data_IF_860457026435
#
_entry.id   IF_860457026435
#
_cell.length_a   1.000
_cell.length_b   1.000
_cell.length_c   1.000
_cell.angle_alpha   90.00
_cell.angle_beta   90.00
_cell.angle_gamma   90.00
#
_symmetry.space_group_name_H-M   'P 1'
#
loop_
_entity.id
_entity.type
_entity.pdbx_description
1 polymer ?
#
# COMPACT_ATOMS: atom_id res chain seq x y z
N UNK A 1 30.05 0.15 14.13
CA UNK A 1 28.77 0.51 13.73
C UNK A 1 27.66 1.58 14.10
N UNK A 2 27.57 2.62 13.49
CA UNK A 2 27.20 4.43 13.92
C UNK A 2 26.00 3.92 14.63
N UNK A 3 25.93 4.89 15.82
CA UNK A 3 25.10 4.96 16.56
C UNK A 3 23.74 4.94 16.30
N UNK A 4 22.70 4.57 16.91
CA UNK A 4 21.01 4.60 16.47
C UNK A 4 20.76 6.58 16.15
N UNK A 5 20.39 6.96 14.85
CA UNK A 5 20.07 8.52 14.89
C UNK A 5 18.29 8.52 15.92
N UNK A 6 17.90 7.38 16.25
CA UNK A 6 16.40 7.12 16.91
C UNK A 6 16.17 6.66 17.85
N UNK A 7 15.98 6.82 18.90
CA UNK A 7 15.26 5.94 20.48
C UNK A 7 13.69 5.54 20.59
N UNK A 8 13.75 4.70 21.14
CA UNK A 8 12.03 4.26 21.66
C UNK A 8 12.00 5.17 22.83
N UNK A 9 11.02 6.07 23.15
CA UNK A 9 10.37 6.18 24.45
C UNK A 9 8.84 6.01 24.46
N UNK A 10 8.21 6.29 25.46
CA UNK A 10 7.02 5.54 25.40
C UNK A 10 6.09 7.36 26.00
N UNK A 11 5.05 7.49 25.57
CA UNK A 11 3.81 8.37 25.86
C UNK A 11 3.29 8.07 26.64
N UNK A 12 2.25 9.21 27.70
CA UNK A 12 1.78 9.09 28.47
C UNK A 12 0.52 8.34 28.17
N UNK A 13 -0.08 8.39 26.62
CA UNK A 13 -1.60 8.19 26.12
C UNK A 13 -1.86 7.79 24.81
N UNK A 14 -0.52 7.96 23.85
CA UNK A 14 -0.34 7.65 22.89
C UNK A 14 0.76 6.08 22.62
N UNK A 15 0.77 5.31 23.59
CA UNK A 15 1.84 4.32 23.33
C UNK A 15 3.14 4.82 23.29
N UNK A 16 3.55 3.92 22.25
CA UNK A 16 5.57 4.29 22.02
C UNK A 16 5.43 5.04 20.73
N UNK A 17 6.52 6.24 21.13
CA UNK A 17 6.73 6.78 20.07
C UNK A 17 8.51 6.92 19.63
N UNK A 18 8.89 7.19 18.59
CA UNK A 18 10.54 7.28 18.66
C UNK A 18 10.86 8.47 18.60
N UNK A 19 11.94 8.63 18.88
CA UNK A 19 12.72 10.68 18.92
C UNK A 19 13.81 10.70 18.15
N UNK A 20 14.46 11.19 18.14
CA UNK A 20 15.71 11.91 17.13
C UNK A 20 16.93 11.94 18.21
N UNK A 21 17.64 10.99 18.42
CA UNK A 21 18.64 11.55 19.70
C UNK A 21 20.12 12.61 18.73
N UNK A 22 19.77 12.77 17.57
CA UNK A 22 20.18 13.42 17.15
C UNK A 22 20.18 14.52 16.08
N UNK A 23 20.24 15.84 15.60
CA UNK A 23 20.08 16.96 14.57
C UNK A 23 19.60 15.88 12.96
N UNK A 24 18.59 15.77 12.44
CA UNK A 24 17.95 15.27 11.55
C UNK A 24 18.24 16.38 10.27
N UNK A 25 18.48 15.38 8.87
CA UNK A 25 18.23 16.19 7.79
C UNK A 25 17.27 15.87 6.77
N UNK A 26 16.58 16.64 6.36
CA UNK A 26 15.39 16.30 5.29
C UNK A 26 15.80 15.26 4.36
N UNK A 27 14.92 13.98 4.30
CA UNK A 27 15.39 12.83 3.51
C UNK A 27 16.51 12.05 3.75
N UNK A 28 17.53 12.13 5.14
CA UNK A 28 18.10 11.31 5.72
C UNK A 28 17.26 10.42 6.24
N UNK A 29 18.31 8.95 5.71
CA UNK A 29 17.85 7.64 6.15
C UNK A 29 18.21 7.35 7.77
N UNK A 30 16.96 6.98 8.21
CA UNK A 30 17.06 6.83 9.96
C UNK A 30 17.60 5.50 10.35
N UNK A 31 17.17 4.62 9.49
CA UNK A 31 17.33 2.94 9.58
C UNK A 31 16.65 2.32 8.61
N UNK A 32 16.97 1.21 8.06
CA UNK A 32 16.89 0.38 7.32
C UNK A 32 16.18 -1.15 7.74
N UNK A 33 14.61 -2.15 7.41
CA UNK A 33 14.38 -3.37 7.93
C UNK A 33 13.55 -3.96 6.97
N UNK A 34 14.32 -4.71 7.36
CA UNK A 34 13.23 -6.14 6.34
C UNK A 34 11.92 -6.15 7.12
N UNK A 35 10.72 -6.19 6.68
CA UNK A 35 10.01 -6.71 7.88
C UNK A 35 10.16 -8.31 8.35
N UNK A 36 9.56 -7.99 9.54
CA UNK A 36 9.59 -9.41 10.28
C UNK A 36 8.95 -10.58 9.34
N UNK A 37 7.90 -10.68 8.53
CA UNK A 37 7.26 -11.31 8.06
C UNK A 37 6.12 -11.08 6.93
N UNK A 38 5.92 -11.64 6.21
CA UNK A 38 5.31 -10.77 4.54
C UNK A 38 4.61 -12.06 3.86
N UNK A 39 3.25 -11.90 3.26
CA UNK A 39 2.50 -13.04 2.36
C UNK A 39 2.15 -11.64 1.19
N UNK A 40 1.88 -12.42 0.04
CA UNK A 40 1.43 -12.03 -1.30
C UNK A 40 -0.07 -12.80 -0.99
N UNK A 41 -0.65 -11.00 -1.01
CA UNK A 41 -2.25 -11.30 -0.71
C UNK A 41 -3.23 -12.23 -1.63
N UNK A 42 -4.16 -12.37 -1.56
CA UNK A 42 -4.94 -13.46 -2.51
C UNK A 42 -5.20 -12.65 -3.82
N UNK A 43 -6.10 -11.46 -3.81
CA UNK A 43 -5.88 -10.63 -5.35
C UNK A 43 -4.37 -10.80 -6.17
N UNK A 44 -2.97 -10.57 -5.35
CA UNK A 44 -2.00 -10.33 -6.28
C UNK A 44 -1.53 -11.68 -6.25
N UNK A 45 -1.92 -12.84 -6.26
CA UNK A 45 -1.43 -14.34 -6.47
C UNK A 45 -1.26 -14.53 -8.00
N UNK A 46 0.08 -14.44 -8.32
CA UNK A 46 -0.41 -15.27 -9.26
C UNK A 46 0.51 -13.93 -10.59
N UNK A 47 0.66 -12.43 -9.86
CA UNK A 47 1.00 -11.14 -10.43
C UNK A 47 2.08 -10.51 -10.04
N UNK A 48 2.27 -11.23 -8.97
CA UNK A 48 3.60 -10.60 -8.33
C UNK A 48 4.76 -12.15 -8.15
N UNK A 49 5.88 -12.02 -7.52
CA UNK A 49 6.55 -12.82 -6.83
C UNK A 49 6.56 -13.12 -5.14
N UNK A 50 6.76 -13.92 -4.90
CA UNK A 50 6.82 -14.01 -3.70
C UNK A 50 7.22 -14.04 -2.61
N UNK A 51 8.80 -13.77 -3.41
CA UNK A 51 10.37 -13.25 -3.25
C UNK A 51 10.50 -11.98 -3.09
N UNK A 52 10.26 -11.48 -4.76
CA UNK A 52 11.03 -10.07 -4.98
C UNK A 52 9.72 -9.16 -4.81
N UNK A 53 8.44 -9.32 -4.55
CA UNK A 53 7.45 -8.74 -4.72
C UNK A 53 7.11 -8.28 -5.92
N UNK A 54 7.74 -8.28 -7.06
CA UNK A 54 8.04 -7.89 -8.65
C UNK A 54 6.97 -8.44 -9.31
N UNK A 55 6.05 -7.60 -9.71
CA UNK A 55 4.41 -7.92 -10.58
C UNK A 55 5.29 -8.25 -11.60
N UNK A 56 4.44 -9.56 -12.59
CA UNK A 56 4.44 -9.86 -13.84
C UNK A 56 3.45 -9.70 -14.47
N UNK A 57 2.78 -9.05 -15.46
CA UNK A 57 1.94 -8.45 -16.41
C UNK A 57 1.48 -9.89 -16.92
N UNK A 58 0.18 -10.26 -17.37
CA UNK A 58 0.10 -11.06 -18.55
C UNK A 58 0.39 -10.43 -20.19
N UNK A 59 -0.02 -8.87 -19.64
CA UNK A 59 -0.48 -8.41 -20.91
C UNK A 59 0.79 -8.25 -22.10
N UNK A 60 0.51 -8.31 -23.27
CA UNK A 60 1.19 -8.01 -24.37
C UNK A 60 1.66 -6.93 -24.45
N UNK A 61 1.53 -5.59 -23.73
CA UNK A 61 1.85 -4.36 -23.89
C UNK A 61 2.81 -3.51 -22.73
N UNK A 62 3.61 -3.10 -22.78
CA UNK A 62 4.28 -2.52 -21.19
C UNK A 62 3.66 -1.19 -21.02
N UNK A 63 2.73 -1.43 -19.45
CA UNK A 63 2.46 -0.10 -18.87
C UNK A 63 3.18 1.04 -18.49
N UNK A 64 2.75 2.33 -19.07
CA UNK A 64 3.88 3.27 -19.16
C UNK A 64 4.26 3.80 -17.31
N UNK A 65 3.23 2.88 -16.05
CA UNK A 65 3.86 2.83 -15.25
C UNK A 65 5.31 1.71 -14.65
N UNK A 66 5.26 1.02 -15.44
CA UNK A 66 6.56 -0.45 -15.18
C UNK A 66 7.06 0.25 -15.94
N UNK A 67 8.33 0.80 -15.42
CA UNK A 67 10.17 0.87 -16.02
C UNK A 67 10.92 -0.98 -16.05
N UNK A 68 10.66 -0.52 -17.12
CA UNK A 68 11.89 -1.64 -17.91
C UNK A 68 12.26 -3.20 -17.42
N UNK A 69 11.90 -3.92 -16.50
CA UNK A 69 11.86 -4.77 -16.12
C UNK A 69 10.88 -5.83 -16.30
N UNK A 70 9.53 -5.93 -17.37
CA UNK A 70 8.64 -7.06 -17.72
C UNK A 70 9.19 -8.28 -17.98
N UNK A 71 9.53 -8.62 -17.70
CA UNK A 71 10.06 -10.42 -17.94
C UNK A 71 8.23 -10.14 -18.07
N UNK A 72 8.46 -11.00 -19.26
CA UNK A 72 7.27 -11.89 -20.50
C UNK A 72 6.88 -12.96 -20.03
N UNK A 73 7.61 -13.16 -18.71
CA UNK A 73 7.66 -15.06 -17.79
C UNK A 73 6.49 -15.08 -17.15
N UNK A 74 5.84 -16.44 -17.51
CA UNK A 74 5.34 -16.60 -16.36
C UNK A 74 5.70 -17.00 -15.24
N UNK A 75 4.78 -16.82 -14.23
CA UNK A 75 5.54 -16.99 -12.51
C UNK A 75 5.50 -18.81 -12.10
N UNK A 76 6.47 -19.32 -11.74
CA UNK A 76 7.26 -20.26 -11.88
C UNK A 76 6.51 -20.51 -10.47
N UNK A 77 5.81 -22.15 -10.53
CA UNK A 77 4.93 -22.42 -9.11
C UNK A 77 6.08 -23.44 -8.60
N UNK A 78 5.74 -23.34 -6.38
CA UNK A 78 6.35 -24.13 -5.92
C UNK A 78 5.73 -25.37 -6.45
N UNK A 79 6.57 -26.29 -6.29
CA UNK A 79 6.23 -27.69 -6.59
C UNK A 79 5.68 -28.42 -5.67
N UNK A 80 6.22 -28.49 -4.32
CA UNK A 80 5.46 -28.50 -3.27
C UNK A 80 3.93 -28.48 -3.49
N UNK A 81 3.77 -26.65 -2.64
CA UNK A 81 2.42 -26.38 -2.24
C UNK A 81 1.57 -26.23 -3.25
N UNK A 82 2.18 -25.76 -4.67
CA UNK A 82 1.98 -24.87 -5.77
C UNK A 82 1.19 -23.56 -5.29
N UNK A 83 1.24 -22.86 -4.16
CA UNK A 83 0.60 -21.52 -4.05
C UNK A 83 1.46 -20.95 -4.20
N UNK A 84 2.38 -20.79 -3.65
CA UNK A 84 3.56 -19.79 -3.79
C UNK A 84 4.58 -19.70 -5.15
N UNK A 85 4.58 -18.41 -5.57
CA UNK A 85 5.16 -18.24 -7.47
C UNK A 85 6.21 -17.64 -7.47
N UNK A 86 7.45 -17.90 -7.63
CA UNK A 86 8.21 -17.09 -8.35
C UNK A 86 8.53 -16.88 -9.58
N UNK A 87 9.17 -15.89 -10.23
CA UNK A 87 9.87 -15.23 -11.37
C UNK A 87 11.15 -16.12 -11.80
N UNK A 88 11.49 -16.81 -10.88
CA UNK A 88 13.12 -17.25 -11.12
C UNK A 88 13.67 -18.70 -9.85
N UNK A 89 14.52 -19.43 -10.31
CA UNK A 89 14.56 -20.80 -9.31
C UNK A 89 15.95 -19.84 -8.39
N UNK A 90 16.30 -18.95 -8.87
CA UNK A 90 17.04 -18.00 -8.09
C UNK A 90 15.57 -17.16 -6.59
N UNK A 91 14.63 -16.86 -7.02
CA UNK A 91 13.54 -16.25 -5.99
C UNK A 91 13.64 -17.35 -5.23
N UNK A 92 12.84 -18.38 -5.93
CA UNK A 92 12.74 -19.98 -4.95
C UNK A 92 13.54 -20.29 -4.06
N UNK A 93 15.30 -20.43 -4.03
CA UNK A 93 16.10 -20.80 -3.56
C UNK A 93 16.20 -20.27 -2.41
N UNK A 94 16.04 -19.02 -2.66
CA UNK A 94 16.43 -17.43 -1.50
C UNK A 94 15.09 -17.78 -0.57
N UNK A 95 14.02 -17.90 -1.10
CA UNK A 95 12.85 -17.92 -0.35
C UNK A 95 12.36 -19.13 0.19
N UNK A 96 13.29 -20.28 0.07
CA UNK A 96 12.98 -21.44 0.52
C UNK A 96 13.43 -21.47 2.39
N UNK A 97 14.32 -21.00 2.88
CA UNK A 97 14.27 -20.75 4.62
C UNK A 97 12.76 -20.65 4.88
N UNK A 98 12.49 -19.44 4.78
CA UNK A 98 11.38 -18.85 5.21
C UNK A 98 10.01 -19.37 4.63
N UNK A 99 9.98 -20.50 3.45
CA UNK A 99 8.97 -21.09 3.06
C UNK A 99 8.87 -22.16 3.18
N UNK A 100 9.73 -22.66 3.71
CA UNK A 100 10.00 -24.74 4.06
C UNK A 100 8.65 -25.09 4.52
N UNK A 101 8.17 -24.88 5.87
CA UNK A 101 7.41 -24.80 7.18
C UNK A 101 6.39 -24.72 6.68
N UNK A 102 5.64 -23.19 6.12
CA UNK A 102 4.71 -22.96 5.83
C UNK A 102 4.15 -23.78 4.22
N UNK A 103 5.28 -24.20 3.41
CA UNK A 103 5.17 -25.06 2.39
C UNK A 103 4.17 -26.83 2.88
N UNK A 104 4.36 -26.82 4.02
CA UNK A 104 3.84 -28.05 4.41
C UNK A 104 2.84 -28.08 4.84
N UNK A 105 2.36 -26.73 5.81
CA UNK A 105 1.18 -26.53 5.82
C UNK A 105 -0.25 -25.74 5.29
N UNK A 106 0.25 -25.12 4.05
CA UNK A 106 -0.03 -25.29 2.69
C UNK A 106 -0.63 -26.56 1.32
N UNK A 107 0.52 -27.57 1.77
CA UNK A 107 0.06 -28.74 1.21
C UNK A 107 -1.07 -29.69 2.09
N UNK A 108 -0.86 -29.79 3.41
CA UNK A 108 -2.02 -30.56 3.82
C UNK A 108 -3.52 -29.71 3.73
N UNK A 109 -3.73 -28.39 3.29
CA UNK A 109 -4.86 -27.66 3.72
C UNK A 109 -5.45 -27.67 2.29
N UNK A 110 -4.87 -28.47 0.86
CA UNK A 110 -5.50 -28.80 -0.31
C UNK A 110 -7.00 -29.33 0.28
N UNK A 111 -8.11 -28.84 -0.60
CA UNK A 111 -8.43 -27.69 -1.69
C UNK A 111 -8.28 -26.66 -1.05
N UNK A 112 -8.68 -26.03 0.11
CA UNK A 112 -9.06 -24.90 0.83
C UNK A 112 -7.32 -24.12 1.80
N UNK A 113 -7.72 -23.60 1.12
CA UNK A 113 -6.40 -22.39 1.49
C UNK A 113 -6.70 -21.41 2.40
N UNK A 114 -5.76 -21.44 3.85
CA UNK A 114 -6.34 -20.13 4.74
C UNK A 114 -6.59 -18.49 4.34
N UNK A 115 -6.92 -18.01 4.92
CA UNK A 115 -6.93 -16.87 4.74
C UNK A 115 -5.36 -16.24 4.63
N UNK A 116 -5.27 -14.95 3.80
CA UNK A 116 -4.10 -14.23 3.94
C UNK A 116 -3.13 -14.05 5.21
N UNK A 117 -4.33 -13.36 6.38
CA UNK A 117 -3.92 -12.98 7.73
C UNK A 117 -3.37 -14.29 8.71
N UNK A 118 -4.03 -15.60 8.25
CA UNK A 118 -3.49 -16.82 8.73
C UNK A 118 -2.49 -17.23 8.14
N UNK A 119 -2.21 -16.89 7.13
CA UNK A 119 -0.90 -17.44 6.67
C UNK A 119 0.56 -16.21 7.38
N UNK A 120 0.00 -14.64 7.08
CA UNK A 120 0.82 -13.82 7.40
C UNK A 120 1.55 -14.52 9.36
N UNK A 121 0.16 -14.55 9.69
CA UNK A 121 0.56 -14.80 11.24
C UNK A 121 1.51 -16.24 11.19
N UNK A 122 1.02 -17.62 10.92
CA UNK A 122 2.22 -18.94 11.01
C UNK A 122 3.77 -18.67 10.15
N UNK A 123 3.50 -17.10 9.26
CA UNK A 123 4.80 -16.98 9.20
C UNK A 123 5.40 -16.09 10.14
N UNK A 124 4.80 -15.15 10.48
CA UNK A 124 5.36 -14.16 12.46
C UNK A 124 5.85 -15.71 13.34
N UNK A 125 4.89 -16.88 13.59
CA UNK A 125 5.26 -17.55 14.58
C UNK A 125 6.70 -18.08 13.81
N UNK A 126 6.74 -19.05 12.56
CA UNK A 126 7.94 -19.26 12.42
C UNK A 126 9.03 -18.98 12.70
N UNK A 127 9.36 -16.97 12.60
CA UNK A 127 10.30 -16.16 12.34
C UNK A 127 10.13 -16.08 13.96
N UNK A 128 9.20 -15.73 14.66
CA UNK A 128 9.74 -15.48 16.41
C UNK A 128 10.36 -16.96 17.11
N UNK A 129 10.21 -18.15 16.00
CA UNK A 129 10.89 -19.21 16.59
C UNK A 129 12.20 -19.59 16.40
N UNK A 130 12.80 -18.35 14.98
CA UNK A 130 14.06 -18.84 14.59
C UNK A 130 15.05 -18.16 16.04
N UNK A 131 14.58 -17.52 16.52
CA UNK A 131 15.19 -16.56 18.18
C UNK A 131 16.06 -15.68 17.67
N UNK A 132 16.34 -15.29 16.57
CA UNK A 132 17.19 -14.14 16.16
C UNK A 132 16.85 -13.18 15.87
N UNK A 133 16.20 -11.84 16.13
CA UNK A 133 16.10 -10.47 15.86
C UNK A 133 16.91 -10.00 15.26
N UNK A 134 16.22 -9.42 14.67
CA UNK A 134 16.96 -8.28 13.73
C UNK A 134 17.16 -6.72 14.48
N UNK A 135 17.75 -5.93 13.64
CA UNK A 135 18.55 -4.60 14.82
C UNK A 135 17.59 -3.68 14.87
N UNK A 136 16.12 -3.55 13.32
CA UNK A 136 15.12 -2.74 14.20
C UNK A 136 14.06 -3.95 14.73
N UNK A 137 14.17 -5.35 15.44
CA UNK A 137 13.80 -5.23 16.49
C UNK A 137 14.14 -5.25 17.55
N UNK A 138 15.07 -4.84 17.40
CA UNK A 138 15.74 -3.76 19.04
C UNK A 138 15.10 -2.90 19.18
N UNK A 139 14.81 -2.30 18.25
CA UNK A 139 13.86 -0.50 18.53
C UNK A 139 12.60 -0.99 19.24
N UNK A 140 11.62 -1.86 18.13
CA UNK A 140 10.48 -2.09 18.36
C UNK A 140 10.11 -3.71 17.80
N UNK A 141 9.53 -4.77 18.65
CA UNK A 141 9.45 -5.80 18.38
C UNK A 141 7.79 -6.27 18.22
N UNK A 142 7.91 -7.51 17.36
CA UNK A 142 6.13 -8.12 18.29
C UNK A 142 5.56 -8.13 19.47
N UNK A 143 6.23 -8.10 20.29
CA UNK A 143 5.42 -8.55 21.70
C UNK A 143 5.26 -6.67 22.24
N UNK A 144 5.90 -5.83 21.69
CA UNK A 144 5.62 -4.66 21.92
C UNK A 144 4.22 -3.80 20.85
N UNK A 145 3.48 -4.54 20.33
CA UNK A 145 2.76 -4.17 19.84
C UNK A 145 1.44 -4.06 20.61
N UNK A 146 0.28 -3.37 20.62
CA UNK A 146 -1.05 -3.17 21.54
C UNK A 146 -2.04 -4.01 20.71
N UNK A 147 -2.33 -4.80 21.37
CA UNK A 147 -3.62 -5.72 20.89
C UNK A 147 -4.84 -5.19 21.28
N UNK A 148 -5.41 -4.07 21.95
CA UNK A 148 -6.30 -3.90 22.09
C UNK A 148 -7.49 -4.79 22.75
N UNK A 149 -7.69 -5.86 22.71
CA UNK A 149 -8.92 -7.40 22.99
C UNK A 149 -9.85 -6.40 23.65
N UNK A 150 -9.65 -5.74 24.75
CA UNK A 150 -10.39 -5.34 25.61
C UNK A 150 -11.26 -4.19 25.29
N UNK A 151 -10.93 -3.64 24.39
CA UNK A 151 -11.69 -2.50 23.62
C UNK A 151 -12.34 -3.18 22.10
N UNK A 152 -12.54 -4.26 22.04
CA UNK A 152 -12.90 -5.04 20.52
C UNK A 152 -14.65 -5.52 20.95
N UNK A 153 -15.30 -5.38 20.33
CA UNK A 153 -16.75 -5.73 19.98
C UNK A 153 -16.83 -7.42 20.51
N UNK A 154 -17.81 -7.88 20.64
CA UNK A 154 -17.94 -9.28 20.93
C UNK A 154 -17.89 -9.83 19.48
N UNK A 155 -18.87 -9.54 18.47
CA UNK A 155 -18.60 -9.86 16.80
C UNK A 155 -17.28 -10.05 16.54
N UNK A 156 -16.57 -8.60 17.26
CA UNK A 156 -14.70 -8.89 16.25
C UNK A 156 -14.20 -10.13 17.19
N UNK A 157 -14.83 -10.28 18.53
CA UNK A 157 -13.75 -11.53 18.99
C UNK A 157 -13.96 -12.51 18.57
N UNK A 158 -15.26 -12.80 18.40
CA UNK A 158 -16.22 -14.13 17.66
C UNK A 158 -15.21 -14.40 16.36
N UNK A 159 -14.76 -13.44 15.68
CA UNK A 159 -14.34 -13.24 14.40
C UNK A 159 -12.99 -14.15 14.51
N UNK A 160 -12.40 -13.17 15.40
CA UNK A 160 -10.83 -13.61 15.88
C UNK A 160 -10.84 -15.07 16.37
N UNK A 161 -11.97 -15.58 17.15
CA UNK A 161 -11.80 -17.01 17.78
C UNK A 161 -12.14 -17.73 16.30
N UNK A 162 -12.60 -17.66 15.24
CA UNK A 162 -12.71 -18.14 14.19
C UNK A 162 -11.71 -18.35 13.18
N UNK A 163 -10.50 -16.89 13.14
CA UNK A 163 -9.14 -17.01 12.93
C UNK A 163 -8.40 -17.93 13.64
N UNK A 164 -8.35 -17.98 14.80
CA UNK A 164 -7.73 -18.92 15.48
C UNK A 164 -7.87 -20.46 15.70
N UNK A 165 -8.91 -20.74 14.92
CA UNK A 165 -9.30 -21.87 14.63
C UNK A 165 -9.23 -22.22 13.38
N UNK A 166 -9.06 -21.53 12.27
CA UNK A 166 -8.22 -21.85 11.06
C UNK A 166 -6.83 -21.59 11.04
N UNK A 167 -6.05 -21.07 12.20
CA UNK A 167 -4.78 -20.69 12.25
C UNK A 167 -4.41 -22.16 12.68
N UNK A 168 -5.14 -22.91 13.99
CA UNK A 168 -4.70 -24.39 14.43
C UNK A 168 -4.40 -25.59 13.35
N UNK A 169 -5.79 -25.22 12.75
CA UNK A 169 -6.11 -26.89 11.54
C UNK A 169 -4.82 -26.25 10.60
N UNK A 170 -4.36 -24.40 10.13
CA UNK A 170 -3.52 -24.42 9.29
C UNK A 170 -1.93 -25.23 9.69
N UNK A 171 -1.76 -24.43 10.55
CA UNK A 171 -0.12 -25.30 11.34
C UNK A 171 0.08 -26.91 12.42
N UNK A 172 -1.30 -27.31 11.89
CA UNK A 172 -1.20 -28.88 12.74
C UNK A 172 -0.13 -29.41 12.28
N UNK A 173 0.98 -29.11 10.76
CA UNK A 173 1.49 -29.89 10.62
C UNK A 173 2.87 -29.69 11.26
N UNK A 174 2.88 -28.50 11.96
CA UNK A 174 4.31 -27.94 12.47
C UNK A 174 4.07 -27.53 13.92
N UNK A 175 3.00 -27.09 14.16
CA UNK A 175 2.37 -27.21 15.93
C UNK A 175 1.38 -28.09 16.19
N UNK A 176 1.62 -28.84 17.25
CA UNK A 176 1.08 -29.62 17.64
C UNK A 176 0.10 -28.96 19.16
N UNK A 177 0.62 -28.53 19.76
CA UNK A 177 0.71 -28.30 21.04
C UNK A 177 0.98 -26.75 21.60
N UNK A 178 0.53 -26.26 22.28
CA UNK A 178 0.76 -24.76 22.22
C UNK A 178 2.09 -24.54 23.37
N UNK A 179 2.85 -25.92 23.51
CA UNK A 179 4.17 -25.68 24.13
C UNK A 179 5.04 -25.43 22.54
N UNK A 180 5.10 -25.53 21.55
CA UNK A 180 5.81 -25.38 20.54
C UNK A 180 5.86 -24.23 20.22
N UNK A 181 4.91 -23.08 20.41
CA UNK A 181 4.56 -21.93 19.92
C UNK A 181 6.14 -20.74 20.74
N UNK A 182 6.61 -19.57 20.02
CA UNK A 182 7.51 -19.00 20.77
C UNK A 182 6.64 -18.80 22.53
N UNK A 183 7.71 -18.31 23.18
CA UNK A 183 7.60 -17.98 24.47
C UNK A 183 6.67 -17.07 25.26
N UNK A 184 5.42 -16.74 25.88
CA UNK A 184 4.74 -16.17 25.86
C UNK A 184 3.81 -15.98 24.86
N UNK A 185 3.47 -16.16 23.76
CA UNK A 185 2.46 -16.20 22.53
C UNK A 185 1.42 -16.57 22.68
N UNK A 186 0.76 -15.55 22.78
CA UNK A 186 -0.97 -15.98 22.44
C UNK A 186 -1.94 -15.79 20.87
N UNK A 187 -2.25 -16.69 20.60
CA UNK A 187 -2.47 -16.63 18.72
C UNK A 187 -3.81 -15.69 19.22
N UNK A 188 -4.42 -15.86 20.04
CA UNK A 188 -6.01 -14.92 19.68
C UNK A 188 -5.69 -13.26 20.09
N UNK A 189 -4.62 -13.19 20.83
CA UNK A 189 -3.82 -11.75 21.00
C UNK A 189 -3.14 -11.36 19.62
N UNK A 190 -2.17 -12.13 19.28
CA UNK A 190 -1.30 -12.23 17.96
C UNK A 190 -2.43 -11.45 16.43
N UNK A 191 -3.70 -12.04 16.45
CA UNK A 191 -4.37 -11.76 15.45
C UNK A 191 -5.04 -10.29 15.85
N UNK A 192 -4.97 -9.64 16.84
CA UNK A 192 -5.63 -8.52 17.79
C UNK A 192 -4.40 -7.35 17.24
N UNK A 193 -3.24 -7.91 17.57
CA UNK A 193 -2.02 -7.34 17.20
C UNK A 193 -1.50 -6.69 15.36
N UNK A 194 -1.87 -7.89 14.94
CA UNK A 194 -2.01 -7.58 13.52
C UNK A 194 -2.87 -6.51 12.16
N UNK A 195 -3.61 -6.49 13.04
CA UNK A 195 -4.63 -5.36 12.38
C UNK A 195 -3.81 -3.93 12.44
N UNK A 196 -3.07 -3.34 11.84
CA UNK A 196 -2.50 -1.75 11.47
C UNK A 196 -3.15 -1.77 9.70
N UNK A 197 -3.77 -0.99 9.87
CA UNK A 197 -3.53 0.28 8.74
C UNK A 197 -4.02 1.49 8.95
N UNK A 198 -2.72 2.04 7.98
CA UNK A 198 -2.73 4.09 7.96
C UNK A 198 -4.28 4.03 7.16
N UNK A 199 -4.48 5.28 7.66
CA UNK A 199 -5.82 6.22 7.03
C UNK A 199 -5.13 6.71 6.09
N UNK A 200 -6.29 6.70 4.88
CA UNK A 200 -6.11 7.39 4.00
C UNK A 200 -6.02 9.04 4.17
N UNK A 201 -5.38 9.92 3.38
CA UNK A 201 -5.74 11.26 3.49
C UNK A 201 -6.74 11.73 3.02
N UNK A 202 -7.23 10.93 1.80
CA UNK A 202 -8.48 11.52 1.04
C UNK A 202 -10.01 10.90 2.44
N UNK A 203 -9.47 11.55 3.35
CA UNK A 203 -10.59 10.94 4.12
C UNK A 203 -11.53 12.46 4.32
N UNK A 204 -13.03 12.49 5.04
CA UNK A 204 -13.01 13.36 6.19
C UNK A 204 -12.49 13.43 7.64
N UNK A 205 -12.43 14.81 8.66
CA UNK A 205 -12.26 14.77 9.54
C UNK A 205 -13.50 13.31 10.17
N UNK A 206 -14.77 13.50 10.24
CA UNK A 206 -15.98 12.36 10.30
C UNK A 206 -15.00 10.65 10.00
N UNK A 207 -15.00 10.57 8.76
CA UNK A 207 -14.33 9.05 8.18
C UNK A 207 -13.15 8.53 9.10
N UNK A 208 -12.55 9.48 9.44
CA UNK A 208 -11.30 9.34 9.90
C UNK A 208 -11.27 8.87 11.13
N UNK A 209 -11.95 9.78 11.89
CA UNK A 209 -12.41 9.44 13.76
C UNK A 209 -13.37 8.30 13.78
N UNK A 210 -14.12 8.19 12.37
CA UNK A 210 -15.22 6.73 12.91
C UNK A 210 -14.14 5.18 12.56
N UNK A 211 -13.29 5.54 11.35
CA UNK A 211 -12.05 4.54 11.37
C UNK A 211 -11.36 4.08 12.61
N UNK A 212 -10.78 5.27 12.99
CA UNK A 212 -9.69 5.27 14.35
C UNK A 212 -10.47 4.26 15.21
N UNK A 213 -11.50 4.75 15.72
CA UNK A 213 -12.46 4.28 16.78
C UNK A 213 -12.60 2.98 16.24
N UNK A 214 -13.56 2.30 15.44
CA UNK A 214 -13.91 0.99 14.70
C UNK A 214 -12.87 0.24 14.82
N UNK A 215 -11.38 0.71 14.57
CA UNK A 215 -10.41 -0.18 14.26
C UNK A 215 -9.19 -0.22 15.12
N UNK A 216 -9.09 1.19 15.54
CA UNK A 216 -7.77 0.84 16.10
C UNK A 216 -8.10 1.32 17.79
N UNK A 217 -9.64 1.71 17.97
CA UNK A 217 -9.78 1.93 19.76
C UNK A 217 -9.64 2.97 20.38
N UNK A 218 -9.01 4.23 19.74
CA UNK A 218 -8.68 5.58 20.07
C UNK A 218 -9.65 7.00 19.01
N UNK A 219 -9.83 8.03 20.18
CA UNK A 219 -10.09 9.05 19.66
C UNK A 219 -9.36 9.99 19.20
N UNK A 220 -8.86 10.65 17.90
CA UNK A 220 -8.34 11.33 17.15
C UNK A 220 -8.19 12.54 17.56
N UNK A 221 -7.57 13.74 18.40
CA UNK A 221 -7.21 14.43 18.45
C UNK A 221 -6.43 15.93 18.07
N UNK A 222 -5.96 14.96 16.88
CA UNK A 222 -5.24 15.79 16.12
C UNK A 222 -5.42 17.05 15.38
N UNK A 223 -4.99 18.12 14.86
CA UNK A 223 -5.47 19.47 14.43
C UNK A 223 -6.38 19.25 13.41
N UNK A 224 -6.54 18.70 12.52
CA UNK A 224 -6.93 18.57 11.37
C UNK A 224 -8.86 17.77 12.02
N UNK A 225 -8.62 16.93 13.15
CA UNK A 225 -9.57 16.27 13.19
C UNK A 225 -10.84 16.69 14.32
N UNK A 226 -9.87 18.18 14.73
CA UNK A 226 -10.67 18.69 15.80
C UNK A 226 -11.12 20.14 14.96
N UNK A 227 -10.38 20.70 14.44
CA UNK A 227 -10.58 22.09 13.26
C UNK A 227 -11.54 21.25 12.03
N UNK A 228 -11.38 20.45 11.60
CA UNK A 228 -12.44 19.92 10.24
C UNK A 228 -11.40 21.18 9.05
N UNK A 229 -10.74 21.43 9.32
CA UNK A 229 -9.83 22.71 8.27
C UNK A 229 -10.00 22.62 6.84
N UNK A 230 -10.23 20.46 6.27
CA UNK A 230 -10.10 20.73 4.81
C UNK A 230 -11.35 19.98 4.52
N UNK A 231 -12.33 20.11 5.32
CA UNK A 231 -13.73 18.97 5.21
C UNK A 231 -14.57 19.96 4.36
N UNK A 232 -14.67 21.08 4.57
CA UNK A 232 -15.11 21.71 3.52
C UNK A 232 -14.69 21.71 2.36
N UNK A 233 -13.74 22.13 1.77
CA UNK A 233 -13.15 22.32 0.52
C UNK A 233 -13.25 20.28 0.00
N UNK A 234 -13.39 19.70 0.51
CA UNK A 234 -13.15 17.83 0.23
C UNK A 234 -14.99 17.52 0.42
N UNK A 235 -15.82 18.36 0.58
CA UNK A 235 -16.84 18.16 0.66
C UNK A 235 -18.02 18.89 -0.45
N UNK A 236 -17.13 19.78 -0.98
CA UNK A 236 -17.41 20.60 -2.17
C UNK A 236 -18.53 20.08 -3.05
N UNK A 237 -19.67 20.91 -3.38
CA UNK A 237 -20.71 20.72 -4.58
C UNK A 237 -21.89 19.92 -3.18
N UNK A 238 -22.87 19.73 -4.89
CA UNK A 238 -23.90 19.50 -4.34
C UNK A 238 -23.92 17.40 -2.99
N UNK A 239 -24.57 18.20 -2.21
CA UNK A 239 -24.00 16.48 -1.01
C UNK A 239 -25.14 15.45 -1.59
N UNK A 240 -26.16 15.09 -2.28
CA UNK A 240 -27.50 14.18 -3.31
C UNK A 240 -25.96 13.89 -4.04
N UNK A 241 -24.96 14.31 -4.78
CA UNK A 241 -24.84 13.64 -6.10
C UNK A 241 -22.94 12.84 -5.40
N UNK A 242 -22.81 13.90 -4.22
CA UNK A 242 -21.48 13.05 -3.95
C UNK A 242 -21.34 12.32 -3.00
N UNK A 243 -22.79 11.63 -2.50
CA UNK A 243 -22.98 10.23 -2.12
C UNK A 243 -23.22 9.49 -2.62
N UNK A 244 -24.56 9.74 -3.89
CA UNK A 244 -24.28 8.90 -4.96
C UNK A 244 -22.67 8.04 -5.49
N UNK A 245 -22.20 8.98 -5.84
CA UNK A 245 -20.52 9.00 -6.31
C UNK A 245 -19.73 8.01 -5.62
N UNK A 246 -19.90 8.26 -4.04
CA UNK A 246 -19.21 7.46 -2.63
C UNK A 246 -19.43 6.02 -3.24
N UNK A 247 -21.21 5.91 -2.91
CA UNK A 247 -21.35 4.63 -3.00
C UNK A 247 -21.17 4.00 -4.50
N UNK A 248 -20.73 5.02 -5.95
CA UNK A 248 -20.66 3.99 -6.68
C UNK A 248 -19.27 3.46 -6.78
N UNK A 249 -18.03 4.18 -6.22
CA UNK A 249 -16.91 4.38 -5.70
C UNK A 249 -16.55 2.34 -5.29
N UNK A 250 -17.76 2.70 -4.32
CA UNK A 250 -17.42 0.53 -4.05
C UNK A 250 -17.10 -0.44 -5.30
N UNK A 251 -18.48 0.06 -6.43
CA UNK A 251 -18.21 -1.09 -7.18
C UNK A 251 -17.42 -0.73 -8.35
N UNK A 252 -16.70 0.48 -9.07
CA UNK A 252 -15.63 0.62 -9.11
C UNK A 252 -14.71 0.37 -8.20
N UNK A 253 -14.29 -0.06 -7.43
CA UNK A 253 -13.21 -0.52 -6.51
C UNK A 253 -12.75 -1.70 -6.83
N UNK A 254 -14.17 -2.80 -7.05
CA UNK A 254 -14.68 -4.34 -6.89
C UNK A 254 -14.00 -4.84 -8.53
N UNK A 255 -14.50 -3.60 -9.43
CA UNK A 255 -14.08 -3.69 -11.05
C UNK A 255 -12.44 -3.34 -11.13
N UNK A 256 -11.76 -3.00 -10.60
CA UNK A 256 -10.81 -2.43 -10.58
C UNK A 256 -9.94 -3.68 -10.06
N UNK A 257 -10.03 -4.21 -8.95
CA UNK A 257 -9.32 -5.30 -7.86
C UNK A 257 -9.90 -7.24 -9.12
N UNK A 258 -10.66 -6.74 -10.54
CA UNK A 258 -10.65 -7.56 -11.27
C UNK A 258 -10.27 -7.34 -12.86
N UNK A 259 -9.69 -6.63 -12.16
CA UNK A 259 -8.97 -5.94 -14.02
C UNK A 259 -9.82 -5.66 -14.78
N UNK A 260 -10.76 -4.95 -14.75
CA UNK A 260 -11.96 -4.59 -15.63
C UNK A 260 -11.96 -3.04 -16.17
N UNK A 261 -10.77 -2.81 -16.60
CA UNK A 261 -10.57 -1.46 -17.07
C UNK A 261 -11.58 -0.76 -18.15
N UNK A 262 -12.10 -1.61 -18.95
CA UNK A 262 -12.98 -0.57 -20.03
C UNK A 262 -14.36 -0.34 -19.04
N UNK A 263 -14.60 -1.04 -18.19
CA UNK A 263 -16.57 -0.88 -17.49
C UNK A 263 -15.88 -0.10 -16.33
N UNK A 264 -14.19 0.13 -15.78
CA UNK A 264 -14.31 1.47 -14.92
C UNK A 264 -14.16 2.26 -15.38
N UNK A 265 -13.37 2.26 -16.92
CA UNK A 265 -13.58 3.57 -17.14
C UNK A 265 -14.96 4.26 -17.68
N UNK A 266 -15.73 3.37 -18.02
CA UNK A 266 -17.43 3.69 -18.87
C UNK A 266 -17.94 4.61 -17.36
N UNK A 267 -17.98 3.86 -16.39
CA UNK A 267 -18.95 4.40 -15.32
C UNK A 267 -17.95 5.60 -14.22
N UNK A 268 -16.42 5.65 -14.69
CA UNK A 268 -15.60 6.90 -14.65
C UNK A 268 -16.24 7.89 -15.29
N UNK A 269 -16.38 8.29 -16.59
CA UNK A 269 -16.88 8.96 -17.77
C UNK A 269 -18.64 9.23 -17.38
N UNK A 270 -19.07 8.50 -17.08
CA UNK A 270 -21.27 8.45 -16.91
C UNK A 270 -21.07 9.51 -15.91
N UNK A 271 -20.10 8.87 -14.91
CA UNK A 271 -20.08 9.82 -13.40
C UNK A 271 -20.06 11.29 -13.67
N UNK A 272 -18.56 11.41 -14.16
CA UNK A 272 -17.96 12.83 -14.20
C UNK A 272 -18.53 14.08 -15.25
N UNK A 273 -19.14 13.13 -16.67
CA UNK A 273 -20.22 13.55 -17.72
C UNK A 273 -21.47 14.23 -16.50
N UNK A 274 -22.48 13.66 -16.09
CA UNK A 274 -23.60 13.96 -15.40
C UNK A 274 -23.37 14.34 -14.97
N UNK A 275 -21.82 15.31 -13.73
CA UNK A 275 -22.39 15.87 -12.54
C UNK A 275 -20.78 17.15 -12.97
N UNK A 276 -20.54 17.11 -14.21
CA UNK A 276 -19.45 18.38 -14.53
C UNK A 276 -19.87 19.61 -13.60
N UNK A 277 -21.06 20.35 -13.67
CA UNK A 277 -21.48 21.43 -13.11
C UNK A 277 -21.69 21.59 -11.51
N UNK A 278 -22.01 20.16 -11.30
CA UNK A 278 -22.63 19.73 -9.94
C UNK A 278 -21.53 19.29 -8.32
N UNK A 279 -20.57 18.93 -9.26
CA UNK A 279 -18.99 18.49 -8.27
C UNK A 279 -17.94 18.59 -8.74
N UNK A 280 -17.07 19.56 -8.07
CA UNK A 280 -16.11 20.12 -8.34
C UNK A 280 -15.31 19.24 -8.22
N UNK A 281 -14.04 19.11 -8.81
CA UNK A 281 -12.26 18.68 -9.03
C UNK A 281 -11.65 18.43 -7.25
N UNK A 282 -12.40 19.15 -6.48
CA UNK A 282 -11.68 19.49 -4.85
C UNK A 282 -13.02 18.48 -4.21
N UNK A 283 -13.88 18.19 -4.46
CA UNK A 283 -14.83 16.92 -4.10
C UNK A 283 -13.74 15.74 -4.24
N UNK A 284 -13.67 15.14 -2.85
CA UNK A 284 -13.11 13.75 -2.34
C UNK A 284 -13.42 12.52 -3.31
N UNK A 285 -14.46 12.87 -3.51
CA UNK A 285 -15.04 11.39 -4.35
C UNK A 285 -14.51 11.66 -5.85
N UNK A 286 -15.11 12.92 -6.24
CA UNK A 286 -15.13 13.12 -7.44
C UNK A 286 -13.49 13.11 -8.20
N UNK A 287 -12.43 13.49 -6.91
CA UNK A 287 -11.32 13.73 -7.33
C UNK A 287 -10.76 11.82 -7.31
N UNK A 288 -11.29 10.80 -6.01
CA UNK A 288 -11.34 9.35 -6.49
C UNK A 288 -11.59 8.95 -7.85
N UNK A 289 -12.81 9.34 -8.52
CA UNK A 289 -12.93 8.96 -9.87
C UNK A 289 -12.07 9.37 -10.95
N UNK A 290 -11.72 10.46 -10.85
CA UNK A 290 -10.36 10.88 -11.62
C UNK A 290 -9.31 10.30 -11.68
N UNK A 291 -9.14 10.03 -10.96
CA UNK A 291 -7.84 8.87 -10.03
C UNK A 291 -8.13 7.78 -10.60
N UNK A 292 -9.19 7.06 -10.91
CA UNK A 292 -9.83 5.80 -11.51
C UNK A 292 -9.91 5.60 -13.10
N UNK A 293 -10.27 6.80 -13.09
CA UNK A 293 -10.63 7.23 -14.92
C UNK A 293 -9.39 7.17 -15.45
N UNK A 294 -7.72 7.89 -14.49
CA UNK A 294 -6.49 8.43 -14.95
C UNK A 294 -6.04 7.02 -15.57
N UNK A 295 -6.07 6.20 -14.03
CA UNK A 295 -5.83 4.63 -13.98
C UNK A 295 -6.04 3.77 -14.95
N UNK A 296 -7.58 3.46 -15.46
CA UNK A 296 -7.78 3.10 -16.55
C UNK A 296 -7.79 3.08 -17.65
N UNK A 297 -7.67 4.57 -18.03
CA UNK A 297 -7.03 5.03 -19.20
C UNK A 297 -5.41 4.60 -19.41
N UNK A 298 -4.52 4.93 -18.69
CA UNK A 298 -3.30 4.02 -18.41
C UNK A 298 -3.32 2.74 -18.55
N UNK A 299 -3.79 1.89 -17.75
CA UNK A 299 -4.23 0.53 -18.12
C UNK A 299 -4.51 0.08 -19.60
N UNK A 300 -5.12 0.92 -20.26
CA UNK A 300 -6.19 0.90 -22.00
C UNK A 300 -5.02 1.49 -22.93
N UNK A 301 -4.02 1.57 -22.59
CA UNK A 301 -3.54 2.76 -23.43
C UNK A 301 -3.81 4.36 -23.69
N UNK A 302 -5.23 4.76 -23.28
CA UNK A 302 -5.61 5.95 -23.69
C UNK A 302 -4.60 6.89 -22.77
N UNK A 303 -3.52 7.44 -23.90
CA UNK A 303 -2.80 8.28 -23.38
C UNK A 303 -3.01 9.68 -22.71
N UNK A 304 -3.68 10.52 -23.72
CA UNK A 304 -4.33 11.54 -23.78
C UNK A 304 -5.34 12.00 -22.88
N UNK A 305 -6.83 10.41 -22.78
CA UNK A 305 -7.23 11.13 -21.56
C UNK A 305 -7.11 10.71 -20.57
N UNK A 306 -6.03 9.99 -20.13
CA UNK A 306 -4.92 9.47 -19.40
C UNK A 306 -4.53 10.91 -18.48
N UNK A 307 -3.82 11.80 -19.09
CA UNK A 307 -3.17 13.24 -19.54
C UNK A 307 -4.74 14.43 -18.68
N UNK A 308 -5.40 14.27 -19.56
CA UNK A 308 -6.51 14.85 -19.04
C UNK A 308 -7.31 15.01 -17.38
N UNK A 309 -7.85 13.06 -17.47
CA UNK A 309 -7.62 13.12 -16.25
C UNK A 309 -7.01 13.62 -15.08
N UNK A 310 -5.74 13.08 -15.65
CA UNK A 310 -4.42 13.60 -14.30
C UNK A 310 -4.20 14.46 -13.82
N UNK A 311 -4.60 15.94 -15.04
CA UNK A 311 -4.57 16.97 -14.59
C UNK A 311 -5.64 18.10 -14.25
N UNK A 312 -6.40 17.52 -14.01
CA UNK A 312 -7.43 17.77 -12.82
C UNK A 312 -7.35 17.14 -11.53
N UNK A 313 -6.27 16.06 -11.37
CA UNK A 313 -5.88 15.95 -9.92
C UNK A 313 -4.99 16.68 -9.21
N UNK A 314 -4.26 17.02 -9.86
CA UNK A 314 -2.89 18.08 -9.89
C UNK A 314 -3.25 19.26 -8.58
N UNK A 315 -4.09 20.08 -8.52
CA UNK A 315 -4.55 20.68 -7.47
C UNK A 315 -5.13 20.29 -6.34
N UNK A 316 -5.88 19.53 -6.71
CA UNK A 316 -6.88 18.84 -5.30
C UNK A 316 -5.47 18.11 -4.22
N UNK A 317 -4.47 17.17 -5.41
CA UNK A 317 -3.26 16.62 -4.83
C UNK A 317 -2.84 17.69 -4.11
N UNK A 318 -2.39 18.78 -4.39
CA UNK A 318 -1.71 20.27 -3.48
C UNK A 318 -1.83 20.49 -2.43
N UNK A 319 -3.52 20.79 -2.44
CA UNK A 319 -4.44 20.83 -1.07
C UNK A 319 -4.32 20.34 -0.53
N UNK A 320 -4.66 18.69 -0.65
CA UNK A 320 -4.83 17.76 0.41
C UNK A 320 -3.60 17.10 0.67
N UNK A 321 -3.07 17.06 0.19
CA UNK A 321 -1.25 16.08 0.03
C UNK A 321 -0.59 17.25 1.44
N UNK A 322 0.05 17.31 2.30
CA UNK A 322 1.52 17.83 2.16
C UNK A 322 2.55 18.00 1.40
N UNK A 323 3.61 19.13 1.57
CA UNK A 323 4.36 19.70 0.30
C UNK A 323 5.16 18.24 0.17
N UNK A 324 5.41 18.01 0.80
CA UNK A 324 6.40 16.41 0.92
C UNK A 324 5.63 15.33 0.99
N UNK A 325 4.89 15.24 0.42
CA UNK A 325 3.95 13.82 0.85
C UNK A 325 4.28 12.59 -0.17
N UNK A 326 4.37 11.31 0.17
CA UNK A 326 4.83 10.40 -1.33
C UNK A 326 3.82 9.70 -1.78
N UNK A 327 2.61 10.20 -2.11
CA UNK A 327 1.28 9.76 -2.85
C UNK A 327 1.45 11.36 -3.82
N UNK A 328 1.03 12.55 -3.56
CA UNK A 328 1.68 13.22 -4.11
C UNK A 328 2.93 13.56 -5.31
N UNK A 329 4.17 13.40 -4.88
CA UNK A 329 5.02 12.91 -5.41
C UNK A 329 5.08 11.91 -6.89
N UNK A 330 4.09 10.89 -6.16
CA UNK A 330 3.79 9.74 -7.11
C UNK A 330 2.55 9.93 -8.28
N UNK A 331 1.87 11.27 -8.01
CA UNK A 331 0.89 11.12 -8.88
C UNK A 331 1.24 12.74 -9.58
N UNK A 332 2.07 13.58 -9.40
CA UNK A 332 3.33 14.67 -10.33
C UNK A 332 4.12 13.86 -10.82
N UNK A 333 4.99 12.74 -10.56
CA UNK A 333 5.46 11.69 -11.88
C UNK A 333 4.71 11.16 -12.67
N UNK A 334 3.43 10.93 -12.27
CA UNK A 334 2.92 9.72 -13.31
C UNK A 334 1.80 11.09 -14.81
N UNK A 335 1.52 12.42 -14.05
CA UNK A 335 1.42 13.22 -14.96
C UNK A 335 2.54 14.26 -15.99
N UNK A 336 3.83 14.33 -15.09
CA UNK A 336 4.76 14.32 -15.99
C UNK A 336 5.28 13.43 -16.98
N UNK A 337 5.09 11.86 -16.61
CA UNK A 337 5.34 11.05 -17.69
C UNK A 337 4.53 11.14 -18.90
N UNK A 338 3.33 11.13 -18.62
CA UNK A 338 2.12 11.07 -19.79
C UNK A 338 2.03 12.43 -20.69
N UNK A 339 2.64 13.67 -19.93
CA UNK A 339 3.02 15.06 -20.82
C UNK A 339 4.29 14.70 -22.02
N UNK A 340 5.50 14.05 -21.15
CA UNK A 340 6.70 13.96 -21.65
C UNK A 340 6.51 12.54 -22.79
N UNK A 341 5.24 12.03 -22.77
CA UNK A 341 4.93 10.54 -24.01
C UNK A 341 3.91 11.41 -24.93
N UNK A 342 3.55 12.59 -24.57
CA UNK A 342 2.67 13.50 -25.66
C UNK A 342 3.76 14.45 -25.86
N UNK A 343 5.12 14.34 -26.07
CA UNK A 343 6.00 16.23 -26.82
C UNK A 343 5.81 17.04 -25.78
N UNK A 344 5.06 17.14 -24.87
CA UNK A 344 4.90 18.66 -24.05
C UNK A 344 6.02 19.02 -22.77
N UNK A 345 7.43 18.76 -23.60
CA UNK A 345 8.57 18.70 -22.97
C UNK A 345 8.71 19.80 -21.77
N UNK A 346 8.40 20.84 -22.32
CA UNK A 346 8.51 22.53 -20.93
C UNK A 346 7.39 21.27 -19.64
N UNK A 347 6.67 20.98 -20.32
CA UNK A 347 5.37 21.04 -18.79
C UNK A 347 6.01 19.86 -17.83
N UNK A 348 6.32 18.96 -19.40
CA UNK A 348 6.87 17.24 -18.85
C UNK A 348 7.95 17.83 -17.32
N UNK A 349 9.05 18.91 -18.25
CA UNK A 349 10.50 19.08 -17.26
C UNK A 349 10.13 19.58 -15.73
N UNK A 350 9.29 20.24 -15.91
CA UNK A 350 8.43 20.93 -14.49
C UNK A 350 7.68 20.04 -13.63
N UNK A 351 6.75 19.37 -14.39
CA UNK A 351 6.69 18.06 -13.07
C UNK A 351 7.29 16.91 -12.79
N UNK A 352 8.22 16.59 -13.81
CA UNK A 352 8.92 15.49 -13.30
C UNK A 352 10.36 16.50 -11.98
N UNK A 353 10.60 17.30 -12.25
CA UNK A 353 11.04 18.08 -11.20
C UNK A 353 10.47 18.29 -9.63
N UNK A 354 10.02 18.85 -10.08
CA UNK A 354 8.67 18.81 -8.76
C UNK A 354 8.31 17.53 -8.33
N UNK A 355 8.26 16.48 -8.76
CA UNK A 355 8.56 15.17 -8.40
C UNK A 355 9.39 14.60 -7.96
N UNK A 356 10.50 14.48 -8.14
CA UNK A 356 11.67 14.79 -7.88
C UNK A 356 12.22 15.25 -6.59
N UNK A 357 11.97 16.50 -6.58
CA UNK A 357 11.90 17.12 -5.31
C UNK A 357 11.20 16.56 -4.21
N UNK A 358 10.00 16.29 -4.00
CA UNK A 358 9.72 15.89 -3.26
C UNK A 358 9.70 14.21 -3.14
N UNK A 359 10.00 13.37 -3.99
CA UNK A 359 10.30 11.67 -3.26
C UNK A 359 11.88 11.67 -3.26
N UNK A 360 12.51 12.53 -3.70
CA UNK A 360 14.47 12.71 -2.83
C UNK A 360 13.77 13.00 -1.51
N UNK A 361 13.18 13.44 -0.73
CA UNK A 361 12.65 13.74 0.54
C UNK A 361 11.87 12.05 0.91
N UNK A 362 11.49 11.97 0.23
CA UNK A 362 10.21 10.95 1.10
C UNK A 362 10.65 8.89 0.30
N UNK A 363 11.27 9.28 -0.18
CA UNK A 363 11.61 8.12 -0.42
C UNK A 363 13.23 7.83 -0.91
N UNK A 364 13.62 8.82 -0.66
CA UNK A 364 15.64 8.28 -0.45
C UNK A 364 16.18 8.29 -1.83
N UNK A 365 17.15 8.67 -2.13
CA UNK A 365 18.13 8.93 -3.15
C UNK A 365 18.69 7.31 -3.61
N UNK A 366 18.29 6.13 -3.14
CA UNK A 366 18.61 4.82 -3.93
C UNK A 366 16.98 3.94 -4.18
N UNK A 367 15.94 4.98 -3.94
CA UNK A 367 14.87 4.24 -4.24
C UNK A 367 14.45 4.04 -5.72
N UNK A 368 14.18 2.86 -6.51
CA UNK A 368 13.96 2.75 -8.01
C UNK A 368 13.27 3.58 -8.46
N UNK A 369 12.68 4.34 -7.95
CA UNK A 369 11.57 5.51 -8.55
C UNK A 369 12.47 6.80 -8.69
N UNK A 370 13.45 6.96 -7.87
CA UNK A 370 14.30 8.06 -7.68
C UNK A 370 15.01 7.84 -9.46
N UNK A 371 15.67 6.79 -9.35
CA UNK A 371 16.17 6.36 -10.87
C UNK A 371 15.60 6.54 -12.19
N UNK A 372 14.44 5.59 -11.94
CA UNK A 372 13.19 6.19 -12.99
C UNK A 372 13.01 7.67 -13.32
N UNK A 373 13.04 8.19 -12.16
CA UNK A 373 12.61 9.53 -12.44
C UNK A 373 14.09 10.40 -12.66
N UNK A 374 14.96 10.34 -12.70
CA UNK A 374 16.15 10.51 -13.54
C UNK A 374 16.70 10.38 -14.57
N UNK A 375 15.88 8.74 -15.02
CA UNK A 375 16.28 8.94 -16.54
C UNK A 375 15.33 9.61 -16.90
N UNK A 376 14.09 9.46 -16.99
CA UNK A 376 12.39 10.62 -17.34
C UNK A 376 13.25 12.01 -17.38
N UNK A 377 14.01 12.25 -17.11
CA UNK A 377 14.54 14.02 -16.44
C UNK A 377 15.18 13.98 -17.74
N UNK A 378 16.26 13.00 -17.92
CA UNK A 378 17.56 13.15 -18.75
C UNK A 378 16.89 12.62 -20.29
N UNK A 379 15.99 12.17 -20.35
CA UNK A 379 15.35 11.95 -21.65
C UNK A 379 14.42 13.38 -22.10
N UNK A 380 13.89 14.05 -20.99
CA UNK A 380 12.95 15.12 -21.45
C UNK A 380 14.13 16.74 -21.72
N UNK A 381 15.44 16.34 -21.20
CA UNK A 381 16.45 17.09 -21.39
C UNK A 381 16.68 16.77 -23.18
N UNK A 382 17.37 15.86 -22.91
CA UNK A 382 17.58 15.47 -24.64
C UNK A 382 16.55 15.74 -25.59
N UNK A 383 15.25 15.73 -25.37
CA UNK A 383 14.24 16.07 -25.99
C UNK A 383 14.23 17.70 -25.95
N UNK A 384 14.47 18.47 -25.02
CA UNK A 384 14.56 20.08 -24.99
C UNK A 384 15.33 20.78 -25.96
N UNK A 385 16.35 20.11 -25.88
CA UNK A 385 17.40 20.32 -26.23
C UNK A 385 17.46 20.39 -28.10
N UNK A 386 16.64 19.17 -28.63
CA UNK A 386 16.57 18.91 -29.91
C UNK A 386 15.08 19.30 -30.49
N UNK A 387 14.41 20.05 -30.14
CA UNK A 387 13.35 20.70 -30.60
C UNK A 387 13.77 22.09 -30.57
#
# INVERSE_FOLDING_TARGET
MEPPKVEKFATADRGNGLRAVTPLRPGELLFRSDPLAYTVSKGSRGVVCDRCLLGFSSSKEPSLLHTAALLKEKLMRCSQCRVAKYCSSKCQKKAWPDHKRECKCLKSCKPRYPPDSVRLLGRVVFKLMEGSPSESEKLYSFYDLESNINKLTEDKKEGLRQLVMTFQHFMREEIQDASQLPPAFDIFEAFAKLTICYLDMLMTSEERRKQLRDQYCFECDCFRCQTQDKDADMLTGDERVWKEVQESLKHIEELKAHWKWEQVLAMCQAIISSNSERLPDLNIYQLKVLDCAMDACINLGLLEEALFYGTRTMEPYRIFFPGSHPVRGVQVMKVGKLQLHQGMFPQAMKNLRLAFDIMRVTHGREHSLIEDLILLLEECDANIRAS
#
